data_IF_437987797700
#
_entry.id   IF_437987797700
#
_cell.length_a   1.000
_cell.length_b   1.000
_cell.length_c   1.000
_cell.angle_alpha   90.00
_cell.angle_beta   90.00
_cell.angle_gamma   90.00
#
_symmetry.space_group_name_H-M   'P 1'
#
loop_
_entity.id
_entity.type
_entity.pdbx_description
1 polymer ?
#
# COMPACT_ATOMS: atom_id res chain seq x y z
N UNK A 1 -50.33 29.29 85.67
CA UNK A 1 -50.39 28.63 84.47
C UNK A 1 -49.00 29.12 83.85
N UNK A 2 -48.06 28.24 84.16
CA UNK A 2 -46.16 28.32 83.53
C UNK A 2 -46.63 28.09 81.80
N UNK A 3 -46.87 29.05 81.08
CA UNK A 3 -46.51 28.75 79.57
C UNK A 3 -44.99 28.75 79.34
N UNK A 4 -44.22 27.58 78.82
CA UNK A 4 -43.20 27.37 78.15
C UNK A 4 -43.35 27.68 76.24
N UNK A 5 -42.80 28.48 76.10
CA UNK A 5 -42.17 29.44 74.41
C UNK A 5 -40.94 28.38 74.18
N UNK A 6 -41.42 27.33 73.32
CA UNK A 6 -40.20 27.11 72.42
C UNK A 6 -39.82 27.56 71.19
N UNK A 7 -39.07 27.97 70.74
CA UNK A 7 -38.33 28.70 69.94
C UNK A 7 -37.45 27.65 68.31
N UNK A 8 -37.37 27.47 68.20
CA UNK A 8 -36.70 26.73 66.78
C UNK A 8 -35.51 27.29 66.57
N UNK A 9 -34.57 27.07 66.89
CA UNK A 9 -33.43 27.41 66.12
C UNK A 9 -32.97 26.54 65.02
N UNK A 10 -33.05 27.21 63.67
CA UNK A 10 -32.43 26.79 62.56
C UNK A 10 -31.21 26.98 62.48
N UNK A 11 -30.22 26.00 61.83
CA UNK A 11 -28.79 25.77 61.52
C UNK A 11 -28.54 25.44 60.34
N UNK A 12 -28.11 26.51 59.86
CA UNK A 12 -27.90 25.96 58.21
C UNK A 12 -26.15 25.89 58.34
N UNK A 13 -25.97 24.24 57.65
CA UNK A 13 -24.44 24.11 57.51
C UNK A 13 -24.36 24.52 55.87
N UNK A 14 -23.65 24.96 55.32
CA UNK A 14 -23.37 25.25 53.67
C UNK A 14 -22.48 24.21 53.79
N UNK A 15 -22.98 23.09 52.75
CA UNK A 15 -21.46 22.11 52.07
C UNK A 15 -20.84 23.18 51.44
N UNK A 16 -19.43 22.40 51.53
CA UNK A 16 -17.98 23.46 51.16
C UNK A 16 -17.48 22.54 49.79
N UNK A 17 -17.67 22.63 48.34
CA UNK A 17 -17.60 22.26 47.12
C UNK A 17 -16.32 21.30 47.43
N UNK A 18 -16.12 20.30 47.63
CA UNK A 18 -15.02 19.01 47.20
C UNK A 18 -14.64 18.86 46.00
N UNK A 19 -13.55 18.64 45.98
CA UNK A 19 -13.16 18.23 44.19
C UNK A 19 -13.01 16.61 43.76
N UNK A 20 -13.72 16.56 42.80
CA UNK A 20 -14.05 15.01 42.42
C UNK A 20 -12.55 14.20 42.19
N UNK A 21 -12.93 13.06 42.27
CA UNK A 21 -11.74 11.95 42.16
C UNK A 21 -11.69 11.09 41.02
N UNK A 22 -10.77 11.14 40.26
CA UNK A 22 -10.52 10.35 39.01
C UNK A 22 -9.96 9.14 39.18
N UNK A 23 -10.66 8.08 38.67
CA UNK A 23 -10.09 6.79 38.97
C UNK A 23 -9.77 6.01 37.69
N UNK A 24 -9.58 4.36 37.72
CA UNK A 24 -9.38 3.72 36.55
C UNK A 24 -8.30 3.64 35.67
N UNK A 25 -8.55 3.20 34.11
CA UNK A 25 -7.39 3.27 33.32
C UNK A 25 -6.79 4.95 32.98
N UNK A 26 -6.04 5.05 33.55
CA UNK A 26 -5.17 6.33 33.34
C UNK A 26 -4.31 6.48 32.19
N UNK A 27 -4.14 5.01 31.88
CA UNK A 27 -3.46 5.06 30.70
C UNK A 27 -4.04 4.13 29.39
N UNK A 28 -3.01 4.39 28.37
CA UNK A 28 -3.60 3.05 27.11
C UNK A 28 -2.32 2.44 26.61
N UNK A 29 -2.22 1.47 26.53
CA UNK A 29 -1.35 1.28 25.62
C UNK A 29 -1.80 -0.36 24.22
N UNK A 30 -1.05 -0.16 23.05
CA UNK A 30 -1.51 -1.19 21.89
C UNK A 30 -1.17 -0.49 20.58
N UNK A 31 -0.89 -1.22 19.25
CA UNK A 31 -0.57 -0.61 18.17
C UNK A 31 -0.83 0.17 17.29
N UNK A 32 -0.25 0.51 16.65
CA UNK A 32 -1.34 1.34 15.36
C UNK A 32 -2.09 0.61 14.57
N UNK A 33 -2.95 1.24 13.82
CA UNK A 33 -4.12 0.61 13.46
C UNK A 33 -4.81 0.14 14.28
N UNK A 34 -4.94 -0.23 15.21
CA UNK A 34 -6.21 -0.32 16.31
C UNK A 34 -6.89 0.62 17.36
N UNK A 35 -7.80 0.55 17.44
CA UNK A 35 -8.40 1.48 18.36
C UNK A 35 -8.12 1.00 19.66
N UNK A 36 -7.39 1.70 20.67
CA UNK A 36 -6.87 2.00 22.02
C UNK A 36 -8.43 2.09 22.95
N UNK A 37 -9.05 1.30 24.17
CA UNK A 37 -9.96 1.54 24.84
C UNK A 37 -9.17 1.53 26.16
N UNK A 38 -10.34 1.82 27.46
CA UNK A 38 -10.62 1.82 28.72
C UNK A 38 -11.27 2.37 28.94
N UNK A 39 -11.17 2.35 30.50
CA UNK A 39 -12.50 2.92 31.36
C UNK A 39 -12.09 3.90 32.89
N UNK A 40 -12.76 5.06 32.82
CA UNK A 40 -12.80 6.09 33.94
C UNK A 40 -13.53 5.62 34.69
N UNK A 41 -13.56 5.83 35.93
CA UNK A 41 -14.56 6.23 37.20
C UNK A 41 -14.57 7.70 37.98
N UNK A 42 -15.44 7.80 38.56
CA UNK A 42 -15.46 9.50 38.99
C UNK A 42 -16.28 9.28 40.39
N UNK A 43 -15.29 9.97 41.30
CA UNK A 43 -16.20 10.01 42.40
C UNK A 43 -16.21 11.54 43.44
N UNK A 44 -17.46 11.64 43.63
CA UNK A 44 -17.06 13.55 44.21
C UNK A 44 -17.93 12.69 45.72
N UNK A 45 -17.88 13.82 46.87
CA UNK A 45 -19.03 13.76 48.04
C UNK A 45 -20.04 14.21 47.76
N UNK A 46 -20.30 15.69 47.25
CA UNK A 46 -21.00 16.73 46.99
C UNK A 46 -21.76 16.14 46.08
N UNK A 47 -21.35 15.24 45.09
CA UNK A 47 -22.39 14.76 43.50
C UNK A 47 -21.55 15.33 42.24
N UNK A 48 -21.87 14.47 41.44
CA UNK A 48 -21.52 14.90 39.98
C UNK A 48 -22.36 15.08 39.40
N UNK A 49 -22.24 15.87 38.20
CA UNK A 49 -22.66 16.79 37.19
C UNK A 49 -23.86 15.58 36.79
N UNK A 50 -25.48 15.35 36.88
CA UNK A 50 -26.39 14.04 36.20
C UNK A 50 -25.91 14.17 34.63
N UNK A 51 -25.32 12.30 34.86
CA UNK A 51 -24.95 11.78 33.54
C UNK A 51 -24.35 12.73 32.43
N UNK A 52 -23.34 13.38 32.58
CA UNK A 52 -22.88 14.44 31.50
C UNK A 52 -21.28 14.40 31.97
N UNK A 53 -20.56 13.98 32.97
CA UNK A 53 -19.28 14.56 34.08
C UNK A 53 -18.24 14.59 33.31
N UNK A 54 -17.88 13.44 32.22
CA UNK A 54 -17.03 13.41 31.79
C UNK A 54 -16.89 13.95 30.23
N UNK A 55 -15.47 14.94 30.04
CA UNK A 55 -15.16 15.97 28.82
C UNK A 55 -14.00 15.46 28.05
N UNK A 56 -13.54 15.34 27.07
CA UNK A 56 -12.60 15.61 26.16
C UNK A 56 -11.97 16.86 26.08
N UNK A 57 -11.18 17.47 27.46
CA UNK A 57 -10.66 18.78 27.60
C UNK A 57 -9.41 19.25 26.42
N UNK A 58 -8.78 18.90 26.36
CA UNK A 58 -7.52 18.65 25.45
C UNK A 58 -7.34 17.27 24.72
N UNK A 59 -7.30 17.45 22.79
CA UNK A 59 -6.88 16.32 22.41
C UNK A 59 -5.81 16.42 22.10
N UNK A 60 -5.61 14.69 21.85
CA UNK A 60 -3.99 13.75 21.36
C UNK A 60 -3.51 14.73 20.16
N UNK A 61 -2.42 15.13 20.10
CA UNK A 61 -1.67 15.47 18.77
C UNK A 61 -1.50 14.38 17.46
N UNK A 62 -1.94 13.45 17.95
CA UNK A 62 -1.42 12.48 17.00
C UNK A 62 -2.54 11.27 16.80
N UNK A 63 -4.31 11.56 17.28
CA UNK A 63 -5.07 10.69 16.78
C UNK A 63 -6.18 11.24 17.44
N UNK A 64 -7.08 10.97 17.73
CA UNK A 64 -8.38 11.58 17.91
C UNK A 64 -9.22 10.72 19.12
N UNK A 65 -9.43 11.35 20.40
CA UNK A 65 -9.99 10.58 21.67
C UNK A 65 -11.64 10.75 21.53
N UNK A 66 -12.23 9.86 22.45
CA UNK A 66 -13.67 9.84 22.83
C UNK A 66 -13.83 9.79 24.24
N UNK A 67 -14.84 10.05 24.86
CA UNK A 67 -14.69 9.49 26.37
C UNK A 67 -16.85 9.52 26.36
N UNK A 68 -17.42 8.45 26.79
CA UNK A 68 -18.72 8.61 27.09
C UNK A 68 -19.25 9.44 28.52
N UNK A 69 -19.50 10.17 28.23
CA UNK A 69 -19.94 11.48 29.13
C UNK A 69 -20.30 11.16 30.76
N UNK A 70 -21.49 9.46 30.69
CA UNK A 70 -21.96 8.80 31.81
C UNK A 70 -21.41 7.76 32.52
N UNK A 71 -20.88 7.06 31.52
CA UNK A 71 -19.59 6.17 31.85
C UNK A 71 -17.96 5.90 32.23
N UNK A 72 -17.84 6.56 31.48
CA UNK A 72 -15.76 7.41 31.44
C UNK A 72 -14.92 6.06 30.92
N UNK A 73 -16.10 5.34 29.87
CA UNK A 73 -15.67 4.41 28.72
C UNK A 73 -14.85 5.61 27.73
N UNK A 74 -13.86 5.11 26.88
CA UNK A 74 -12.93 6.47 26.78
C UNK A 74 -12.50 5.11 25.40
N UNK A 75 -11.92 5.77 24.03
CA UNK A 75 -11.49 5.05 22.97
C UNK A 75 -10.72 6.24 22.48
N UNK A 76 -9.16 5.57 22.09
CA UNK A 76 -8.32 6.92 21.05
C UNK A 76 -7.82 5.70 20.00
N UNK A 77 -8.20 6.47 19.04
CA UNK A 77 -7.86 5.74 17.40
C UNK A 77 -6.41 6.87 16.96
N UNK A 78 -5.25 6.17 16.77
CA UNK A 78 -3.92 6.66 16.35
C UNK A 78 -4.15 7.20 14.94
N UNK A 79 -3.43 8.54 14.66
CA UNK A 79 -3.42 8.51 12.87
C UNK A 79 -2.64 7.73 12.45
N UNK A 80 -3.17 7.30 11.11
CA UNK A 80 -2.23 6.28 10.62
C UNK A 80 -0.98 6.48 10.31
N UNK A 81 -0.12 5.11 10.62
CA UNK A 81 0.99 5.22 10.78
C UNK A 81 1.76 6.26 12.10
N UNK A 82 1.35 6.02 13.06
CA UNK A 82 1.77 7.10 14.23
C UNK A 82 2.31 5.66 15.33
N UNK A 83 3.71 5.97 15.06
CA UNK A 83 3.40 5.10 16.87
C UNK A 83 4.36 5.66 17.47
N UNK A 84 4.48 5.73 18.79
CA UNK A 84 5.28 6.46 19.93
C UNK A 84 4.06 7.12 21.25
N UNK A 85 4.38 8.23 21.85
CA UNK A 85 4.06 8.96 22.69
C UNK A 85 2.66 10.08 22.39
N UNK A 86 1.59 9.54 22.80
CA UNK A 86 0.18 10.60 22.89
C UNK A 86 -0.38 10.77 24.10
N UNK A 87 -1.31 11.49 24.22
CA UNK A 87 -2.08 11.95 25.31
C UNK A 87 -3.01 13.32 24.95
N UNK A 88 -4.32 13.18 25.71
CA UNK A 88 -5.39 13.58 25.92
C UNK A 88 -5.58 13.93 27.10
N UNK A 89 -5.86 15.19 27.59
CA UNK A 89 -6.93 15.68 28.71
C UNK A 89 -8.10 15.24 29.00
N UNK A 90 -8.86 14.18 30.13
CA UNK A 90 -10.17 14.20 30.50
C UNK A 90 -10.68 15.32 31.68
N UNK A 91 -11.89 16.02 31.76
CA UNK A 91 -12.17 16.77 32.59
C UNK A 91 -13.33 16.02 32.99
N UNK A 92 -13.51 16.71 34.96
CA UNK A 92 -14.55 16.21 34.81
C UNK A 92 -15.27 17.27 35.68
N UNK A 93 -16.71 17.53 36.13
CA UNK A 93 -17.25 18.35 36.32
C UNK A 93 -17.97 17.59 37.45
N UNK A 94 -18.42 18.18 39.05
CA UNK A 94 -19.35 18.13 39.51
C UNK A 94 -20.42 19.11 39.72
N UNK A 95 -21.51 18.67 40.34
CA UNK A 95 -22.87 19.41 40.71
C UNK A 95 -22.71 20.62 41.31
N UNK A 96 -21.78 21.14 41.91
CA UNK A 96 -21.76 22.35 42.39
C UNK A 96 -20.82 23.01 41.16
N UNK A 97 -19.83 22.72 40.19
CA UNK A 97 -19.49 22.87 38.67
C UNK A 97 -18.04 23.13 39.02
N UNK A 98 -17.60 23.02 39.87
CA UNK A 98 -15.91 22.58 40.24
C UNK A 98 -15.29 21.50 39.17
N UNK A 99 -14.22 21.66 38.77
CA UNK A 99 -13.62 20.82 38.18
C UNK A 99 -12.10 20.24 38.71
N UNK A 100 -12.03 18.70 37.86
CA UNK A 100 -10.74 18.29 38.02
C UNK A 100 -10.34 17.53 36.88
N UNK A 101 -9.33 17.40 36.12
CA UNK A 101 -8.49 17.19 35.39
C UNK A 101 -7.81 15.48 35.24
N UNK A 102 -7.96 14.97 34.45
CA UNK A 102 -6.76 13.68 34.28
C UNK A 102 -6.31 13.34 33.55
N UNK A 103 -4.83 13.48 32.98
CA UNK A 103 -4.21 13.18 31.86
C UNK A 103 -4.31 11.68 31.52
N UNK A 104 -4.33 11.33 30.45
CA UNK A 104 -4.54 9.73 29.96
C UNK A 104 -3.49 9.41 28.72
N UNK A 105 -2.40 8.99 29.35
CA UNK A 105 -1.46 8.91 28.58
C UNK A 105 -0.94 7.70 27.50
N UNK A 106 -0.81 7.77 26.30
CA UNK A 106 -0.81 6.67 25.89
C UNK A 106 0.38 5.92 24.78
N UNK A 107 0.75 4.80 24.59
CA UNK A 107 2.04 4.17 24.18
C UNK A 107 2.06 3.27 23.18
N UNK A 108 1.97 3.87 21.69
CA UNK A 108 1.80 3.30 20.34
C UNK A 108 2.77 2.48 20.08
N UNK A 109 2.39 1.40 19.35
CA UNK A 109 3.75 0.19 18.85
C UNK A 109 3.27 0.28 17.73
N UNK A 110 4.38 0.33 17.35
CA UNK A 110 4.50 0.42 15.74
C UNK A 110 3.94 -1.11 14.97
N UNK A 111 3.43 -1.03 13.69
CA UNK A 111 2.93 -2.09 12.78
C UNK A 111 4.16 -2.33 11.84
N UNK A 112 4.21 -3.75 11.30
CA UNK A 112 5.10 -3.82 9.70
C UNK A 112 4.14 -3.16 8.90
N UNK A 113 4.02 -2.16 8.01
CA UNK A 113 3.62 -2.12 7.01
C UNK A 113 4.30 -2.68 5.71
N UNK A 114 3.68 -3.40 4.52
CA UNK A 114 4.02 -4.09 3.53
C UNK A 114 4.70 -2.71 2.32
N UNK A 115 6.05 -3.29 2.20
CA UNK A 115 6.43 -1.99 0.94
C UNK A 115 5.74 -2.02 -0.16
N UNK A 116 5.48 -1.00 -0.92
CA UNK A 116 5.02 -0.53 -2.02
C UNK A 116 6.16 -0.45 -3.29
N UNK A 117 6.12 -1.09 -4.32
CA UNK A 117 6.56 -1.09 -5.39
C UNK A 117 6.02 -0.07 -6.73
N UNK A 118 6.35 0.85 -7.10
CA UNK A 118 6.25 1.49 -8.01
C UNK A 118 6.99 2.18 -9.12
N UNK A 119 6.49 2.24 -10.81
CA UNK A 119 7.35 2.69 -11.53
C UNK A 119 7.12 1.89 -12.51
N UNK A 120 8.14 1.42 -13.21
CA UNK A 120 7.34 0.97 -15.05
C UNK A 120 7.38 -0.69 -15.01
N UNK A 121 5.72 -0.80 -14.33
CA UNK A 121 5.67 -2.75 -14.19
C UNK A 121 5.10 -2.90 -15.76
N UNK A 122 5.17 -2.53 -17.06
CA UNK A 122 5.08 -2.88 -17.96
C UNK A 122 5.78 -2.19 -19.16
N UNK A 123 6.37 -3.06 -19.71
CA UNK A 123 7.18 -2.84 -20.85
C UNK A 123 6.64 -3.08 -22.36
N UNK A 124 6.81 -2.88 -23.49
CA UNK A 124 6.72 -3.96 -24.63
C UNK A 124 7.87 -3.52 -25.84
N UNK A 125 8.10 -5.00 -26.23
CA UNK A 125 9.02 -5.24 -27.97
C UNK A 125 8.03 -5.43 -29.16
N UNK A 126 8.95 -5.33 -29.91
CA UNK A 126 8.47 -5.59 -31.46
C UNK A 126 9.30 -6.91 -31.63
N UNK A 127 8.39 -8.08 -32.23
CA UNK A 127 9.43 -9.15 -32.63
C UNK A 127 10.42 -8.44 -34.26
N UNK A 128 11.47 -9.42 -34.28
CA UNK A 128 12.25 -9.21 -35.62
C UNK A 128 12.51 -7.25 -35.80
N UNK A 129 12.62 -6.55 -34.61
CA UNK A 129 12.87 -4.95 -35.15
C UNK A 129 14.30 -4.97 -33.97
N UNK A 130 14.42 -3.52 -34.53
CA UNK A 130 15.79 -2.87 -33.76
C UNK A 130 15.51 -3.05 -32.27
N UNK A 131 14.12 -2.97 -31.58
CA UNK A 131 13.58 -2.77 -30.74
C UNK A 131 13.03 -3.59 -30.19
N UNK A 132 14.38 -5.08 -30.02
CA UNK A 132 13.62 -6.02 -29.20
C UNK A 132 14.38 -5.55 -27.75
N UNK A 133 14.33 -4.77 -27.33
CA UNK A 133 15.07 -4.01 -26.08
C UNK A 133 13.95 -3.02 -25.83
N UNK A 134 13.84 -3.07 -23.77
CA UNK A 134 12.99 -2.02 -23.23
C UNK A 134 13.53 -2.41 -22.05
N UNK A 135 13.26 -0.76 -21.53
CA UNK A 135 13.75 -1.22 -20.00
C UNK A 135 12.73 -0.10 -19.22
N UNK A 136 12.38 -0.21 -17.87
CA UNK A 136 12.19 0.87 -16.91
C UNK A 136 12.55 0.73 -15.67
N UNK A 137 11.70 1.60 -15.18
CA UNK A 137 12.58 2.34 -13.90
C UNK A 137 11.40 1.72 -12.76
N UNK A 138 12.02 1.12 -11.75
CA UNK A 138 11.15 1.01 -10.22
C UNK A 138 11.35 1.92 -8.92
N UNK A 139 10.54 1.78 -8.51
CA UNK A 139 11.11 2.47 -6.81
C UNK A 139 10.10 1.53 -5.84
N UNK A 140 10.88 1.59 -4.64
CA UNK A 140 9.83 0.86 -3.35
C UNK A 140 10.24 1.91 -2.14
N UNK A 141 9.27 1.52 -1.38
CA UNK A 141 8.88 2.32 -0.22
C UNK A 141 8.33 1.61 0.18
N UNK A 142 8.76 1.70 2.15
CA UNK A 142 8.01 1.30 3.17
C UNK A 142 8.14 2.65 4.47
N UNK A 143 7.29 2.52 4.73
CA UNK A 143 6.62 3.85 5.73
C UNK A 143 7.41 3.11 7.35
N UNK A 144 7.77 2.08 7.08
CA UNK A 144 8.61 1.49 8.36
C UNK A 144 10.26 1.86 8.25
N UNK A 145 10.57 2.85 9.75
CA UNK A 145 12.23 3.43 8.86
C UNK A 145 12.95 2.33 9.63
N UNK A 146 12.48 1.46 9.76
CA UNK A 146 13.50 0.44 10.51
C UNK A 146 13.84 -0.92 9.66
N UNK A 147 13.37 -0.90 8.52
CA UNK A 147 13.80 -1.66 7.45
C UNK A 147 13.42 -1.33 6.06
N UNK A 148 13.97 -0.25 5.90
CA UNK A 148 14.20 0.03 4.16
C UNK A 148 14.61 -1.40 3.17
N UNK A 149 13.45 -0.94 2.18
CA UNK A 149 13.75 -1.99 1.30
C UNK A 149 14.23 -2.08 0.04
N UNK A 150 14.46 -3.02 -0.28
CA UNK A 150 15.77 -2.65 -1.83
C UNK A 150 15.84 -3.67 -2.87
N UNK A 151 15.85 -3.12 -3.56
CA UNK A 151 16.38 -4.48 -4.99
C UNK A 151 17.62 -4.93 -4.59
N UNK A 152 17.74 -6.50 -5.22
CA UNK A 152 19.49 -6.74 -5.14
C UNK A 152 19.25 -6.86 -7.10
N UNK A 153 20.45 -6.82 -7.16
CA UNK A 153 20.62 -6.98 -8.50
C UNK A 153 20.42 -8.14 -9.03
N UNK A 154 19.98 -8.47 -10.01
CA UNK A 154 19.35 -9.43 -10.73
C UNK A 154 20.55 -9.86 -12.14
N UNK A 155 21.86 -10.50 -12.22
CA UNK A 155 22.43 -10.80 -13.73
C UNK A 155 21.32 -11.28 -14.71
N UNK A 156 21.65 -11.02 -15.91
CA UNK A 156 21.20 -11.35 -16.90
C UNK A 156 20.64 -12.97 -16.82
N UNK A 157 18.85 -13.33 -16.93
CA UNK A 157 18.36 -14.56 -16.78
C UNK A 157 17.35 -14.31 -17.61
N UNK A 158 17.08 -15.59 -18.22
CA UNK A 158 16.32 -16.00 -18.67
C UNK A 158 14.69 -15.88 -18.48
N UNK A 159 13.38 -15.91 -18.72
CA UNK A 159 12.59 -15.72 -18.27
C UNK A 159 12.21 -17.24 -18.02
N UNK A 160 10.75 -17.63 -17.38
CA UNK A 160 10.57 -18.63 -17.11
C UNK A 160 9.79 -18.75 -18.62
N UNK A 161 9.08 -18.68 -19.36
CA UNK A 161 9.10 -18.73 -21.00
C UNK A 161 10.07 -19.21 -22.00
N UNK A 162 11.19 -18.43 -21.66
CA UNK A 162 12.33 -18.40 -22.37
C UNK A 162 12.17 -17.68 -23.69
N UNK A 163 11.22 -16.91 -23.42
CA UNK A 163 10.35 -15.40 -24.38
C UNK A 163 11.27 -14.31 -24.60
N UNK A 164 12.09 -14.30 -23.67
CA UNK A 164 13.80 -13.33 -23.74
C UNK A 164 14.43 -13.63 -22.37
N UNK A 165 15.42 -12.34 -21.92
CA UNK A 165 16.25 -12.40 -20.82
C UNK A 165 15.94 -11.05 -20.21
N UNK A 166 15.64 -10.66 -19.01
CA UNK A 166 16.18 -9.82 -18.37
C UNK A 166 17.28 -9.94 -17.09
N UNK A 167 17.91 -8.55 -16.93
CA UNK A 167 18.40 -8.06 -15.71
C UNK A 167 18.04 -6.63 -15.31
N UNK A 168 18.03 -7.15 -13.62
CA UNK A 168 17.81 -6.00 -12.83
C UNK A 168 19.24 -5.02 -11.96
N UNK A 169 19.06 -3.97 -12.05
CA UNK A 169 20.71 -3.25 -11.67
C UNK A 169 19.67 -2.12 -10.70
N UNK A 170 20.19 -2.52 -9.28
CA UNK A 170 19.70 -1.62 -8.54
C UNK A 170 20.34 -0.16 -8.60
N UNK A 171 19.85 0.90 -8.53
CA UNK A 171 20.60 2.16 -8.07
C UNK A 171 21.39 2.38 -6.87
N UNK A 172 22.48 3.05 -6.53
CA UNK A 172 23.27 3.55 -5.50
C UNK A 172 22.64 4.25 -4.72
N UNK A 173 20.91 4.27 -5.00
CA UNK A 173 20.33 4.52 -3.62
C UNK A 173 19.42 3.43 -3.66
N UNK A 174 19.62 2.95 -2.83
CA UNK A 174 18.59 1.52 -2.62
C UNK A 174 17.12 1.36 -2.56
N UNK A 175 16.70 2.35 -2.80
CA UNK A 175 15.00 2.07 -2.98
C UNK A 175 14.81 2.08 -4.68
N UNK A 176 15.97 2.71 -5.49
CA UNK A 176 15.29 2.95 -6.31
C UNK A 176 15.80 1.68 -7.62
N UNK A 177 15.82 1.38 -8.68
CA UNK A 177 16.25 0.43 -9.55
C UNK A 177 15.73 0.04 -11.16
N UNK A 178 16.50 -0.25 -12.08
CA UNK A 178 16.15 -0.14 -13.54
C UNK A 178 16.79 -1.64 -13.65
N UNK A 179 15.33 -1.68 -14.98
CA UNK A 179 15.40 -3.24 -14.98
C UNK A 179 15.28 -3.32 -16.65
N UNK A 180 15.99 -4.51 -17.59
CA UNK A 180 15.83 -4.24 -18.63
C UNK A 180 14.89 -5.84 -19.61
N UNK A 181 14.62 -5.60 -20.57
CA UNK A 181 14.35 -7.08 -21.12
C UNK A 181 14.73 -7.10 -22.36
N UNK A 182 15.07 -8.29 -22.90
CA UNK A 182 16.06 -8.42 -24.43
C UNK A 182 15.25 -9.30 -25.00
N UNK A 183 14.22 -9.34 -25.89
CA UNK A 183 13.30 -10.35 -26.51
C UNK A 183 14.56 -11.37 -27.16
N UNK A 184 14.11 -12.98 -27.14
CA UNK A 184 15.16 -13.85 -27.20
C UNK A 184 14.50 -14.02 -29.58
N UNK A 185 14.81 -12.86 -30.21
CA UNK A 185 14.31 -13.37 -31.72
C UNK A 185 14.83 -14.68 -32.32
N UNK A 186 16.17 -15.22 -32.11
CA UNK A 186 16.29 -16.63 -32.16
C UNK A 186 14.83 -17.33 -31.82
N UNK A 187 13.59 -17.77 -31.14
CA UNK A 187 12.87 -18.29 -30.65
C UNK A 187 11.54 -18.00 -31.69
N UNK A 188 11.41 -19.05 -32.77
CA UNK A 188 10.18 -19.15 -33.75
C UNK A 188 8.89 -19.42 -33.21
N UNK A 189 8.77 -18.91 -31.36
CA UNK A 189 7.19 -19.04 -31.34
C UNK A 189 6.67 -17.44 -31.76
N UNK A 190 7.60 -16.64 -32.02
CA UNK A 190 6.94 -15.22 -31.94
C UNK A 190 6.74 -14.82 -33.87
N UNK A 191 7.31 -15.59 -34.81
CA UNK A 191 7.32 -15.94 -36.33
C UNK A 191 6.03 -15.84 -36.59
N UNK A 192 5.20 -16.32 -36.12
CA UNK A 192 3.88 -16.74 -36.04
C UNK A 192 2.80 -15.78 -35.72
N UNK A 193 3.37 -14.44 -35.13
CA UNK A 193 2.38 -13.38 -34.54
C UNK A 193 2.09 -12.14 -35.89
N UNK A 194 0.90 -11.81 -36.28
CA UNK A 194 0.76 -10.98 -37.46
C UNK A 194 0.46 -9.57 -36.59
N UNK A 195 0.53 -8.59 -37.50
CA UNK A 195 0.34 -7.30 -37.08
C UNK A 195 -0.89 -6.73 -35.97
N UNK A 196 -0.55 -6.90 -34.89
CA UNK A 196 -1.89 -6.59 -34.27
C UNK A 196 -2.17 -7.60 -33.20
N UNK A 197 -1.04 -8.55 -33.63
CA UNK A 197 -1.37 -9.83 -32.38
C UNK A 197 -0.46 -9.44 -31.09
N UNK A 198 -0.49 -10.26 -30.37
CA UNK A 198 0.54 -9.64 -28.90
C UNK A 198 0.32 -11.38 -28.28
N UNK A 199 1.79 -11.50 -27.83
CA UNK A 199 1.83 -12.41 -26.76
C UNK A 199 2.40 -11.93 -25.30
N UNK A 200 2.67 -12.53 -23.98
CA UNK A 200 2.99 -11.60 -22.55
C UNK A 200 3.94 -12.78 -22.32
N UNK A 201 5.11 -12.13 -21.93
CA UNK A 201 5.98 -12.49 -20.81
C UNK A 201 6.26 -11.72 -19.86
N UNK A 202 6.87 -12.32 -18.61
CA UNK A 202 6.67 -11.73 -17.44
C UNK A 202 7.99 -12.06 -16.62
N UNK A 203 8.42 -11.00 -15.65
CA UNK A 203 9.62 -11.80 -14.55
C UNK A 203 9.14 -11.18 -13.78
N UNK A 204 9.60 -11.94 -12.48
CA UNK A 204 9.24 -11.41 -10.95
C UNK A 204 10.42 -10.48 -10.46
N UNK A 205 9.98 -9.48 -9.57
CA UNK A 205 10.97 -8.55 -9.29
C UNK A 205 10.66 -9.18 -7.58
N UNK A 206 11.79 -8.97 -6.74
CA UNK A 206 11.97 -9.29 -5.41
C UNK A 206 12.73 -8.11 -5.06
N UNK A 207 12.67 -7.80 -3.45
CA UNK A 207 13.12 -6.65 -2.80
C UNK A 207 13.95 -8.02 -1.54
N UNK A 208 14.56 -7.01 -0.46
CA UNK A 208 15.11 -7.78 0.58
C UNK A 208 14.36 -8.33 1.53
N UNK A 209 13.30 -7.31 1.94
CA UNK A 209 12.15 -8.06 2.70
C UNK A 209 10.92 -8.49 2.09
N UNK A 210 11.60 -9.14 1.17
CA UNK A 210 10.28 -10.27 0.94
C UNK A 210 9.32 -9.58 -0.67
N UNK A 211 9.19 -8.00 -0.60
CA UNK A 211 8.12 -7.62 -0.82
C UNK A 211 8.24 -7.75 -2.62
N UNK A 212 7.18 -8.23 -3.73
CA UNK A 212 7.13 -8.74 -4.89
C UNK A 212 6.52 -7.86 -6.07
N UNK A 213 6.86 -8.00 -7.06
CA UNK A 213 6.33 -7.31 -8.55
C UNK A 213 6.71 -7.71 -9.42
N UNK A 214 5.93 -7.94 -10.31
CA UNK A 214 5.70 -8.84 -11.57
C UNK A 214 5.98 -7.62 -12.32
N UNK A 215 6.87 -7.73 -13.69
CA UNK A 215 6.86 -7.37 -14.47
C UNK A 215 6.34 -7.68 -16.11
N UNK A 216 5.25 -7.12 -16.53
CA UNK A 216 4.92 -7.73 -17.59
C UNK A 216 5.35 -7.14 -18.77
N UNK A 217 5.94 -8.08 -19.82
CA UNK A 217 6.00 -7.49 -21.09
C UNK A 217 4.94 -7.85 -21.89
N UNK A 218 4.81 -7.01 -22.83
CA UNK A 218 4.03 -7.00 -24.23
C UNK A 218 4.69 -7.36 -25.35
N UNK A 219 4.49 -8.40 -26.35
CA UNK A 219 5.55 -8.46 -27.73
C UNK A 219 4.28 -8.25 -28.81
N UNK A 220 4.71 -7.59 -29.23
CA UNK A 220 3.81 -7.10 -30.10
C UNK A 220 4.34 -7.94 -31.63
N UNK A 221 3.86 -8.44 -32.45
CA UNK A 221 3.68 -8.89 -33.69
C UNK A 221 4.23 -8.22 -34.68
N UNK A 222 5.10 -8.21 -35.40
CA UNK A 222 5.54 -7.57 -37.29
C UNK A 222 5.21 -8.47 -38.37
N UNK A 223 4.49 -7.36 -39.26
CA UNK A 223 4.48 -8.10 -40.56
C UNK A 223 5.82 -8.21 -40.94
N UNK A 224 6.09 -9.82 -41.48
CA UNK A 224 7.63 -10.44 -41.66
C UNK A 224 7.65 -9.65 -43.55
N UNK A 225 8.67 -9.22 -44.11
CA UNK A 225 9.10 -8.75 -45.31
C UNK A 225 8.85 -10.26 -45.72
N UNK A 226 7.78 -10.25 -46.78
CA UNK A 226 8.29 -11.55 -47.92
C UNK A 226 9.65 -11.63 -48.85
N UNK A 227 9.38 -13.05 -47.87
CA UNK A 227 11.29 -13.58 -48.73
C UNK A 227 10.94 -14.16 -49.97
N UNK A 228 11.50 -13.95 -50.90
CA UNK A 228 11.41 -13.88 -52.22
C UNK A 228 12.30 -15.02 -52.50
N UNK A 229 11.36 -16.11 -52.61
CA UNK A 229 11.98 -17.94 -52.99
C UNK A 229 12.18 -17.49 -54.49
N UNK A 230 13.53 -17.87 -55.47
CA UNK A 230 13.12 -18.21 -56.70
C UNK A 230 13.83 -19.44 -57.05
N UNK A 231 12.55 -20.26 -56.83
CA UNK A 231 13.22 -21.57 -57.51
C UNK A 231 13.59 -21.71 -59.14
N UNK A 232 14.43 -22.33 -59.58
CA UNK A 232 14.62 -22.42 -60.65
C UNK A 232 14.49 -23.99 -61.17
N UNK A 233 13.30 -23.92 -61.83
CA UNK A 233 13.34 -25.14 -62.75
C UNK A 233 13.39 -25.61 -63.78
N UNK A 234 14.42 -26.43 -64.41
CA UNK A 234 14.81 -26.68 -66.01
C UNK A 234 14.00 -27.77 -66.57
N UNK A 235 12.80 -26.92 -67.25
CA UNK A 235 12.20 -28.08 -68.32
C UNK A 235 13.26 -28.59 -69.60
N UNK A 236 13.33 -29.56 -69.61
CA UNK A 236 14.14 -29.97 -70.96
C UNK A 236 13.50 -30.17 -72.03
N UNK A 237 11.81 -29.54 -72.47
CA UNK A 237 11.59 -29.98 -73.76
C UNK A 237 11.13 -28.34 -74.09
N UNK A 238 11.05 -27.29 -73.13
CA UNK A 238 10.78 -25.58 -73.68
C UNK A 238 11.86 -24.64 -73.57
N UNK A 239 12.86 -24.87 -72.52
CA UNK A 239 13.40 -23.54 -72.57
C UNK A 239 13.04 -23.50 -70.52
N UNK A 240 14.09 -22.35 -70.39
CA UNK A 240 13.89 -21.89 -68.58
C UNK A 240 12.78 -21.12 -68.51
N UNK A 241 11.85 -21.28 -67.90
CA UNK A 241 10.87 -20.60 -66.94
C UNK A 241 11.49 -20.17 -65.74
N UNK A 242 11.09 -18.92 -65.67
CA UNK A 242 11.62 -18.32 -64.07
C UNK A 242 10.21 -18.32 -63.60
N UNK A 243 10.13 -18.68 -62.48
CA UNK A 243 9.14 -18.83 -61.46
C UNK A 243 9.71 -18.06 -60.02
N UNK A 244 8.35 -16.97 -59.58
CA UNK A 244 9.12 -16.49 -58.53
C UNK A 244 7.70 -16.76 -57.69
N UNK A 245 7.82 -17.86 -56.26
CA UNK A 245 6.87 -18.10 -55.63
C UNK A 245 7.05 -16.52 -54.48
N UNK A 246 6.49 -15.97 -54.05
CA UNK A 246 6.64 -15.34 -52.73
C UNK A 246 6.13 -16.34 -51.80
N UNK A 247 6.79 -16.48 -51.09
CA UNK A 247 6.03 -17.21 -49.67
C UNK A 247 5.89 -15.67 -48.54
N UNK A 248 4.86 -14.99 -49.32
CA UNK A 248 4.31 -14.09 -48.66
C UNK A 248 2.56 -14.30 -47.64
N UNK A 249 2.62 -14.87 -46.68
CA UNK A 249 1.41 -15.38 -46.27
C UNK A 249 1.15 -17.37 -46.24
N UNK A 250 0.07 -17.43 -45.14
CA UNK A 250 -0.63 -18.71 -45.51
C UNK A 250 -1.89 -19.03 -46.44
N UNK A 251 -1.53 -17.85 -47.42
CA UNK A 251 -2.81 -17.51 -48.75
C UNK A 251 -1.39 -17.89 -49.99
N UNK A 252 -0.86 -19.15 -50.24
CA UNK A 252 -0.25 -19.33 -51.74
C UNK A 252 -0.95 -19.12 -52.94
N UNK A 253 -0.70 -18.00 -53.42
CA UNK A 253 -0.79 -17.82 -54.63
C UNK A 253 0.41 -17.26 -55.39
N UNK A 254 0.56 -18.44 -56.46
CA UNK A 254 1.48 -18.87 -57.33
C UNK A 254 0.93 -18.48 -58.62
N UNK A 255 1.50 -17.10 -58.79
CA UNK A 255 1.39 -16.09 -59.91
C UNK A 255 2.19 -16.30 -60.86
N UNK A 256 1.62 -16.96 -62.56
CA UNK A 256 2.00 -17.44 -63.73
C UNK A 256 2.78 -15.79 -64.57
N UNK A 257 3.65 -15.72 -64.63
CA UNK A 257 3.86 -14.92 -65.47
C UNK A 257 4.72 -15.54 -67.25
N UNK A 258 3.39 -15.54 -67.72
CA UNK A 258 3.58 -15.78 -69.71
C UNK A 258 4.04 -15.53 -69.66
#
# INVERSE_FOLDING_TARGET
>A
CGGTTTKAIELTITAVDDAAVITGETSGSGSEDNVISGDLNATDVDGLTDDTYFTVSTNPSNGSATIAANTGAWSYTPTLNFNGFDVFTVTITDDLGGTTTKAIELTITAVDDAAVITGDITGSVTENSSKDTVTGTVNITDIDANQPPRFSDVPLKPTAKGYGSYFVSSSHRYTAGTWSYTLNNANDTFDALSTGETLTDSFKLTANDGSTQVITIIIDGADEVAGIDVHRFYNQTNGAHFYTSSTAEKDNIITYLG
#
